data_IF_957429116359
#
_entry.id   IF_957429116359
#
_cell.length_a   1.000
_cell.length_b   1.000
_cell.length_c   1.000
_cell.angle_alpha   90.00
_cell.angle_beta   90.00
_cell.angle_gamma   90.00
#
_symmetry.space_group_name_H-M   'P 1'
#
loop_
_entity.id
_entity.type
_entity.pdbx_description
1 polymer ?
#
# COMPACT_ATOMS: atom_id res chain seq x y z
N UNK A 1 18.37 -36.59 -29.00
CA UNK A 1 18.39 -36.22 -28.03
C UNK A 1 17.48 -34.62 -28.82
N UNK A 2 16.63 -34.36 -28.07
CA UNK A 2 16.33 -32.92 -28.66
C UNK A 2 16.44 -31.94 -27.99
N UNK A 3 17.29 -31.21 -27.80
CA UNK A 3 18.06 -30.23 -27.38
C UNK A 3 16.63 -29.25 -26.56
N UNK A 4 16.03 -29.14 -25.11
CA UNK A 4 15.38 -28.69 -24.97
C UNK A 4 16.20 -27.26 -24.16
N UNK A 5 15.34 -25.87 -24.36
CA UNK A 5 16.24 -24.39 -24.33
C UNK A 5 16.19 -24.41 -22.66
N UNK A 6 17.41 -24.07 -22.19
CA UNK A 6 17.28 -23.88 -20.58
C UNK A 6 15.60 -23.12 -20.22
N UNK A 7 15.46 -22.06 -20.82
CA UNK A 7 14.19 -21.48 -20.59
C UNK A 7 12.87 -22.66 -20.50
N UNK A 8 12.59 -23.36 -20.97
CA UNK A 8 11.99 -24.83 -20.86
C UNK A 8 11.74 -25.43 -20.01
N UNK A 9 12.96 -26.20 -19.36
CA UNK A 9 13.78 -26.86 -18.61
C UNK A 9 13.57 -25.59 -17.02
N UNK A 10 13.68 -24.19 -17.06
CA UNK A 10 13.12 -23.75 -15.96
C UNK A 10 12.12 -23.72 -15.24
N UNK A 11 10.97 -23.21 -16.44
CA UNK A 11 9.62 -23.10 -16.42
C UNK A 11 8.85 -24.30 -16.31
N UNK A 12 9.45 -25.69 -16.34
CA UNK A 12 9.14 -27.12 -16.26
C UNK A 12 9.18 -26.76 -14.88
N UNK A 13 10.32 -26.97 -13.94
CA UNK A 13 10.60 -27.20 -12.61
C UNK A 13 10.66 -26.12 -12.17
N UNK A 14 10.03 -24.65 -12.54
CA UNK A 14 9.19 -23.39 -11.43
C UNK A 14 7.89 -23.09 -11.28
N UNK A 15 7.28 -24.04 -12.37
CA UNK A 15 5.90 -24.09 -12.77
C UNK A 15 4.90 -24.31 -11.25
N UNK A 16 5.15 -24.78 -10.39
CA UNK A 16 4.86 -24.43 -8.91
C UNK A 16 4.62 -23.67 -7.99
N UNK A 17 6.21 -22.87 -8.34
CA UNK A 17 6.41 -21.64 -7.76
C UNK A 17 5.70 -19.99 -8.44
N UNK A 18 5.06 -20.49 -9.73
CA UNK A 18 4.63 -19.19 -10.43
C UNK A 18 2.82 -19.76 -10.07
N UNK A 19 2.40 -20.80 -9.52
CA UNK A 19 1.48 -21.40 -8.66
C UNK A 19 0.76 -20.17 -7.62
N UNK A 20 2.04 -20.78 -7.09
CA UNK A 20 1.97 -20.34 -5.46
C UNK A 20 2.08 -18.92 -5.41
N UNK A 21 2.79 -18.33 -6.03
CA UNK A 21 3.51 -16.74 -6.33
C UNK A 21 1.97 -16.17 -6.80
N UNK A 22 1.07 -16.39 -8.06
CA UNK A 22 -0.24 -16.45 -8.31
C UNK A 22 -1.20 -16.27 -7.47
N UNK A 23 -1.48 -17.40 -6.66
CA UNK A 23 -2.32 -17.47 -5.72
C UNK A 23 -2.09 -16.27 -4.12
N UNK A 24 -1.00 -16.74 -3.91
CA UNK A 24 -0.40 -15.65 -2.81
C UNK A 24 -0.81 -14.00 -3.44
N UNK A 25 -0.45 -13.71 -4.78
CA UNK A 25 -0.89 -12.55 -5.34
C UNK A 25 -2.39 -11.58 -4.99
N UNK A 26 -3.15 -13.04 -5.38
CA UNK A 26 -4.65 -13.31 -5.56
C UNK A 26 -5.53 -12.97 -4.02
N UNK A 27 -4.41 -14.01 -2.96
CA UNK A 27 -5.27 -13.79 -1.71
C UNK A 27 -4.99 -12.44 -0.87
N UNK A 28 -3.85 -11.99 -1.35
CA UNK A 28 -2.91 -10.41 -0.73
C UNK A 28 -4.19 -9.63 -1.47
N UNK A 29 -4.15 -9.62 -2.72
CA UNK A 29 -5.00 -8.06 -3.29
C UNK A 29 -6.44 -8.30 -3.01
N UNK A 30 -6.72 -9.29 -2.73
CA UNK A 30 -8.31 -9.24 -1.82
C UNK A 30 -8.62 -9.11 -0.96
N UNK A 31 -7.74 -9.08 0.09
CA UNK A 31 -7.45 -9.14 1.27
C UNK A 31 -7.11 -7.63 1.65
N UNK A 32 -6.19 -6.68 0.64
CA UNK A 32 -6.36 -5.67 0.89
C UNK A 32 -7.08 -4.64 -0.24
N UNK A 33 -7.49 -5.45 -0.72
CA UNK A 33 -8.94 -4.77 -1.90
C UNK A 33 -10.20 -4.38 -0.55
N UNK A 34 -10.31 -5.37 0.24
CA UNK A 34 -11.29 -5.40 1.85
C UNK A 34 -11.27 -4.08 2.55
N UNK A 35 -9.89 -3.68 2.64
CA UNK A 35 -9.21 -3.01 4.00
C UNK A 35 -9.02 -1.56 2.96
N UNK A 36 -8.51 -1.46 2.00
CA UNK A 36 -9.04 -0.01 1.19
C UNK A 36 -10.26 0.21 1.23
N UNK A 37 -11.31 -0.62 0.54
CA UNK A 37 -12.65 -0.11 0.63
C UNK A 37 -12.90 0.45 1.78
N UNK A 38 -12.86 -0.26 2.91
CA UNK A 38 -13.44 0.26 4.26
C UNK A 38 -13.22 1.34 4.60
N UNK A 39 -11.82 1.55 4.23
CA UNK A 39 -10.81 2.57 4.68
C UNK A 39 -11.59 3.81 3.77
N UNK A 40 -11.69 3.51 2.65
CA UNK A 40 -12.55 4.24 1.48
C UNK A 40 -14.14 4.52 2.10
N UNK A 41 -14.53 3.77 2.94
CA UNK A 41 -16.03 4.01 3.71
C UNK A 41 -15.93 4.95 4.87
N UNK A 42 -15.45 4.39 5.65
CA UNK A 42 -15.30 5.40 6.63
C UNK A 42 -14.56 6.89 6.52
N UNK A 43 -13.08 7.10 5.69
CA UNK A 43 -12.54 8.41 5.09
C UNK A 43 -13.87 9.51 4.80
N UNK A 44 -14.90 8.91 3.12
CA UNK A 44 -15.91 9.59 3.10
C UNK A 44 -16.66 10.02 4.31
N UNK A 45 -17.25 9.32 4.87
CA UNK A 45 -18.09 8.98 6.01
C UNK A 45 -17.61 10.52 6.95
N UNK A 46 -16.58 10.19 6.94
CA UNK A 46 -15.83 11.70 8.21
C UNK A 46 -15.42 12.60 7.31
N UNK A 47 -15.11 12.91 6.05
CA UNK A 47 -15.14 13.98 5.69
C UNK A 47 -16.30 14.20 5.64
N UNK A 48 -17.52 14.09 5.46
CA UNK A 48 -18.88 14.34 5.77
C UNK A 48 -19.43 14.50 7.15
N UNK A 49 -19.35 14.06 7.76
CA UNK A 49 -19.23 13.99 9.40
C UNK A 49 -18.41 15.04 10.28
N UNK A 50 -18.05 16.52 10.15
CA UNK A 50 -17.53 17.18 10.83
C UNK A 50 -17.30 16.73 12.03
N UNK A 51 -15.27 16.79 12.80
CA UNK A 51 -15.42 17.28 13.76
C UNK A 51 -15.78 17.85 14.40
N UNK A 52 -16.45 18.63 15.50
CA UNK A 52 -17.10 19.58 15.85
C UNK A 52 -18.32 20.13 15.78
N UNK A 53 -18.93 19.39 14.79
CA UNK A 53 -20.26 20.33 14.25
C UNK A 53 -20.18 21.73 13.33
N UNK A 54 -21.31 21.87 13.03
CA UNK A 54 -21.50 22.84 12.10
C UNK A 54 -22.02 24.24 12.92
N UNK A 55 -21.52 25.36 12.71
CA UNK A 55 -22.04 27.08 13.33
C UNK A 55 -23.68 26.66 12.78
N UNK A 56 -24.70 26.60 13.77
CA UNK A 56 -26.28 26.66 13.07
C UNK A 56 -26.10 28.29 12.65
N UNK A 57 -25.62 29.36 12.84
CA UNK A 57 -26.09 30.62 12.12
C UNK A 57 -24.91 30.86 10.83
N UNK A 58 -24.14 30.08 10.73
CA UNK A 58 -22.83 30.32 9.02
C UNK A 58 -23.69 29.10 7.96
N UNK A 59 -23.99 28.07 8.76
CA UNK A 59 -23.44 26.67 8.23
C UNK A 59 -21.62 26.59 7.43
N UNK A 60 -21.06 26.73 8.61
CA UNK A 60 -19.62 26.82 8.33
C UNK A 60 -18.74 25.69 9.37
N UNK A 61 -18.44 24.76 9.40
CA UNK A 61 -17.16 24.43 10.73
C UNK A 61 -16.99 25.15 11.29
N UNK A 62 -17.26 24.84 12.62
CA UNK A 62 -16.92 25.51 13.93
C UNK A 62 -15.55 25.78 14.23
N UNK A 63 -14.74 25.06 13.30
CA UNK A 63 -13.20 24.85 13.52
C UNK A 63 -12.40 25.08 12.30
N UNK A 64 -13.46 26.07 11.24
CA UNK A 64 -12.92 26.12 9.76
C UNK A 64 -11.28 26.56 9.90
N UNK A 65 -11.62 27.93 10.84
CA UNK A 65 -10.00 28.58 10.61
C UNK A 65 -9.03 28.11 11.63
N UNK A 66 -9.20 26.87 12.21
CA UNK A 66 -8.07 26.49 13.01
C UNK A 66 -7.11 25.61 12.26
N UNK A 67 -5.87 25.31 11.93
CA UNK A 67 -4.93 24.82 11.21
C UNK A 67 -5.18 23.54 11.96
N UNK A 68 -5.50 22.61 12.25
CA UNK A 68 -5.87 21.21 12.87
C UNK A 68 -6.91 20.88 11.95
N UNK A 69 -7.92 21.70 11.49
CA UNK A 69 -9.11 21.46 11.03
C UNK A 69 -8.67 21.30 9.19
N UNK A 70 -7.89 22.11 8.86
CA UNK A 70 -7.61 21.94 7.64
C UNK A 70 -6.61 21.05 7.59
N UNK A 71 -5.62 20.74 8.66
CA UNK A 71 -5.00 19.33 8.23
C UNK A 71 -5.57 17.85 8.40
N UNK A 72 -6.92 18.36 9.23
CA UNK A 72 -7.82 17.12 8.81
C UNK A 72 -8.15 16.92 8.23
N UNK A 73 -9.23 17.90 7.19
CA UNK A 73 -9.43 17.70 5.78
C UNK A 73 -8.78 17.45 4.55
N UNK A 74 -7.24 17.56 4.98
CA UNK A 74 -6.35 16.91 3.63
C UNK A 74 -5.81 16.02 4.05
N UNK A 75 -5.98 15.66 4.77
CA UNK A 75 -5.35 14.35 5.44
C UNK A 75 -6.34 12.98 4.89
N UNK A 76 -7.55 13.11 5.32
CA UNK A 76 -8.50 13.01 5.32
C UNK A 76 -9.12 13.04 3.27
N UNK A 77 -8.80 13.62 3.01
CA UNK A 77 -9.00 13.46 0.73
C UNK A 77 -7.88 12.83 0.57
N UNK A 78 -6.04 12.94 1.19
CA UNK A 78 -4.99 12.01 0.90
C UNK A 78 -5.06 10.67 1.25
N UNK A 79 -5.91 9.88 1.93
CA UNK A 79 -5.94 9.01 3.08
C UNK A 79 -7.66 8.45 1.87
N UNK A 80 -8.58 9.08 1.45
CA UNK A 80 -9.35 8.63 -0.06
C UNK A 80 -8.83 8.59 -1.40
N UNK A 81 -8.34 9.28 -1.66
CA UNK A 81 -7.47 9.25 -3.08
C UNK A 81 -6.31 7.77 -3.17
N UNK A 82 -5.67 7.99 -1.89
CA UNK A 82 -5.03 6.81 -1.83
C UNK A 82 -5.07 5.43 -1.67
N UNK A 83 -6.34 5.41 -1.16
CA UNK A 83 -7.02 3.91 -0.48
C UNK A 83 -7.83 3.45 -1.76
N UNK A 84 -8.85 4.76 -2.61
CA UNK A 84 -9.25 4.17 -3.92
C UNK A 84 -8.02 4.35 -5.08
N UNK A 85 -7.07 4.46 -4.82
CA UNK A 85 -5.63 4.24 -6.19
C UNK A 85 -5.40 2.73 -5.20
N UNK A 86 -5.11 2.15 -4.10
CA UNK A 86 -4.75 0.99 -3.64
C UNK A 86 -5.80 0.49 -4.14
N UNK A 87 -7.17 0.34 -3.99
CA UNK A 87 -8.05 -0.62 -4.49
C UNK A 87 -7.98 -0.59 -6.41
N UNK A 88 -7.98 0.63 -7.08
CA UNK A 88 -7.88 0.14 -8.25
C UNK A 88 -6.94 -0.44 -8.45
N UNK A 89 -5.50 -0.61 -7.97
CA UNK A 89 -4.33 -1.60 -8.42
C UNK A 89 -4.55 -3.07 -8.22
N UNK A 90 -5.22 -2.99 -6.77
CA UNK A 90 -5.29 -4.17 -6.11
C UNK A 90 -6.27 -5.06 -6.76
N UNK A 91 -7.92 -4.40 -7.73
CA UNK A 91 -8.82 -5.07 -8.81
C UNK A 91 -8.07 -5.66 -10.01
N UNK A 92 -6.82 -4.58 -10.49
CA UNK A 92 -6.12 -4.49 -11.55
C UNK A 92 -5.63 -5.73 -11.64
N UNK A 93 -4.82 -6.36 -10.63
CA UNK A 93 -4.61 -7.84 -9.97
C UNK A 93 -5.03 -8.59 -10.26
N UNK A 94 -7.04 -8.52 -9.76
CA UNK A 94 -7.75 -9.48 -9.92
C UNK A 94 -8.19 -9.80 -10.99
N UNK A 95 -8.26 -8.80 -11.86
CA UNK A 95 -8.88 -8.74 -13.16
C UNK A 95 -7.68 -9.38 -14.46
N UNK A 96 -6.38 -9.25 -14.05
CA UNK A 96 -5.88 -9.15 -14.80
C UNK A 96 -5.57 -10.90 -15.28
N UNK A 97 -5.76 -10.68 -16.84
CA UNK A 97 -5.40 -12.24 -17.53
C UNK A 97 -4.41 -12.65 -17.45
N UNK A 98 -3.80 -13.51 -16.20
CA UNK A 98 -2.21 -13.86 -15.81
C UNK A 98 -1.59 -14.44 -17.34
N UNK A 99 -1.70 -13.42 -18.85
CA UNK A 99 -0.59 -14.38 -19.54
C UNK A 99 1.35 -13.99 -18.85
N UNK A 100 1.64 -15.05 -19.33
CA UNK A 100 3.06 -14.95 -18.58
C UNK A 100 4.13 -13.78 -18.90
N UNK A 101 4.06 -12.97 -20.03
CA UNK A 101 4.57 -11.88 -20.36
C UNK A 101 4.03 -10.55 -19.54
N UNK A 102 3.46 -10.44 -18.84
CA UNK A 102 2.43 -9.51 -17.99
C UNK A 102 2.71 -9.76 -16.71
N UNK A 103 2.70 -10.81 -16.22
CA UNK A 103 3.37 -11.65 -14.79
C UNK A 103 4.81 -11.08 -13.90
N UNK A 104 5.56 -10.79 -15.00
CA UNK A 104 6.84 -10.99 -14.26
C UNK A 104 7.47 -9.07 -14.42
N UNK A 105 6.27 -8.73 -14.64
CA UNK A 105 6.89 -6.87 -14.32
C UNK A 105 5.65 -6.14 -14.28
N UNK A 106 4.53 -6.55 -14.83
CA UNK A 106 3.19 -5.25 -14.76
C UNK A 106 2.63 -5.51 -12.93
N UNK A 107 2.56 -7.08 -13.14
CA UNK A 107 1.73 -7.39 -11.80
C UNK A 107 2.71 -7.33 -10.20
N UNK A 108 3.76 -7.64 -10.41
CA UNK A 108 4.97 -7.03 -9.40
C UNK A 108 4.87 -5.47 -9.04
N UNK A 109 4.79 -4.52 -10.54
CA UNK A 109 4.71 -3.31 -10.03
C UNK A 109 3.17 -2.40 -9.54
N UNK A 110 2.08 -3.13 -10.27
CA UNK A 110 0.64 -3.09 -9.11
C UNK A 110 0.89 -3.67 -8.01
N UNK A 111 1.17 -3.99 -7.49
CA UNK A 111 1.43 -4.99 -6.30
C UNK A 111 1.92 -3.71 -5.23
N UNK A 112 3.12 -3.09 -5.26
CA UNK A 112 3.84 -2.28 -4.89
C UNK A 112 3.10 -1.09 -4.66
N UNK A 113 2.78 -0.61 -5.81
CA UNK A 113 1.85 0.25 -5.82
C UNK A 113 0.65 0.76 -5.33
N UNK A 114 -0.01 -0.52 -5.04
CA UNK A 114 -1.55 -0.73 -4.57
C UNK A 114 -1.02 -0.81 -2.20
N UNK A 115 0.38 -1.66 -2.59
CA UNK A 115 0.82 -1.56 -1.22
C UNK A 115 1.41 -0.10 -0.56
N UNK A 116 2.02 0.19 -1.26
CA UNK A 116 2.21 1.61 -0.88
C UNK A 116 1.12 2.83 -0.65
N UNK A 117 0.23 2.70 -1.63
CA UNK A 117 -0.94 3.71 -1.48
C UNK A 117 -1.77 3.20 0.01
N UNK A 118 -1.70 1.88 -0.17
CA UNK A 118 -2.29 1.65 1.18
C UNK A 118 -2.15 1.80 2.46
N UNK A 119 -0.69 2.08 2.53
CA UNK A 119 0.02 2.58 3.64
C UNK A 119 -0.15 3.82 3.48
N UNK A 120 0.41 5.00 2.57
CA UNK A 120 -0.05 5.86 2.66
C UNK A 120 -1.70 6.65 3.46
N UNK A 121 -2.21 5.69 2.87
CA UNK A 121 -3.33 5.77 3.33
C UNK A 121 -3.93 5.59 5.10
N UNK A 122 -3.12 4.71 5.26
CA UNK A 122 -3.29 4.07 6.99
C UNK A 122 -2.35 5.42 7.34
N UNK A 123 -1.10 5.78 7.31
CA UNK A 123 -0.54 6.78 7.89
C UNK A 123 -1.27 7.76 7.56
N UNK A 124 -2.35 8.80 6.68
CA UNK A 124 -2.69 9.94 6.81
C UNK A 124 -4.22 9.83 7.40
N UNK A 125 -4.97 8.46 7.56
CA UNK A 125 -6.08 8.42 8.33
C UNK A 125 -5.98 8.53 9.32
N UNK A 126 -4.72 7.80 10.39
CA UNK A 126 -4.27 8.00 11.59
C UNK A 126 -4.01 9.59 12.13
N UNK A 127 -3.24 10.51 11.13
CA UNK A 127 -3.55 12.04 11.22
C UNK A 127 -4.75 12.62 11.29
N UNK A 128 -5.63 12.46 10.36
CA UNK A 128 -6.95 12.50 10.59
C UNK A 128 -7.88 12.43 11.70
N UNK A 129 -7.49 11.16 12.21
CA UNK A 129 -7.80 10.83 13.36
C UNK A 129 -7.37 11.55 14.30
N UNK A 130 -6.11 11.69 15.37
CA UNK A 130 -5.38 12.62 15.63
C UNK A 130 -5.82 14.24 15.68
N UNK A 131 -5.84 14.52 14.35
CA UNK A 131 -6.39 15.90 14.30
C UNK A 131 -7.32 16.09 14.76
N UNK A 132 -8.71 14.81 14.71
CA UNK A 132 -10.18 15.20 14.79
C UNK A 132 -9.91 15.38 16.79
N UNK A 133 -9.62 14.14 17.06
CA UNK A 133 -9.63 14.09 18.72
C UNK A 133 -8.72 15.28 19.32
N UNK A 134 -7.88 16.00 18.71
CA UNK A 134 -7.20 16.96 19.10
C UNK A 134 -8.55 18.39 19.44
N UNK A 135 -8.85 18.28 18.25
CA UNK A 135 -9.89 19.70 17.52
C UNK A 135 -11.34 18.92 19.08
N UNK A 136 -11.59 18.03 19.55
CA UNK A 136 -12.68 17.54 19.89
C UNK A 136 -12.78 17.82 21.32
N UNK A 137 -11.31 17.45 21.77
CA UNK A 137 -10.54 17.48 23.29
C UNK A 137 -10.20 18.52 23.39
N UNK A 138 -10.35 19.82 22.92
CA UNK A 138 -9.80 21.37 23.24
C UNK A 138 -9.43 21.48 24.39
N UNK A 139 -8.70 21.37 25.11
CA UNK A 139 -7.85 21.99 26.75
C UNK A 139 -7.33 20.58 27.11
N UNK A 140 -7.92 19.17 26.61
CA UNK A 140 -7.87 18.56 27.88
C UNK A 140 -6.67 17.70 27.27
N UNK A 141 -4.97 18.06 27.04
CA UNK A 141 -4.11 17.21 26.89
C UNK A 141 -3.41 15.86 27.15
N UNK A 142 -3.80 15.80 28.33
CA UNK A 142 -3.57 14.06 28.87
C UNK A 142 -4.56 13.15 28.55
N UNK A 143 -5.65 13.16 27.47
CA UNK A 143 -6.24 12.21 27.03
C UNK A 143 -5.64 12.43 25.41
N UNK A 144 -5.30 13.69 25.02
CA UNK A 144 -4.78 13.27 23.47
C UNK A 144 -3.31 12.78 23.86
N UNK A 145 -2.50 12.91 24.47
CA UNK A 145 -1.20 12.28 24.47
C UNK A 145 -1.12 10.70 24.57
N UNK A 146 -1.80 9.77 25.15
CA UNK A 146 -1.99 8.61 25.39
C UNK A 146 -2.52 7.64 23.53
N UNK A 147 -3.47 8.62 23.11
CA UNK A 147 -4.46 8.36 22.01
C UNK A 147 -3.29 8.45 20.30
N UNK A 148 -2.76 9.54 20.84
CA UNK A 148 -1.85 9.79 19.67
C UNK A 148 -0.56 8.55 19.56
N UNK A 149 -0.11 8.56 20.78
CA UNK A 149 0.81 6.83 21.20
C UNK A 149 0.36 5.38 20.71
N UNK A 150 -1.11 5.13 21.19
CA UNK A 150 -1.94 4.24 20.60
C UNK A 150 -2.16 4.27 19.52
N UNK A 151 -2.46 5.64 18.35
CA UNK A 151 -2.21 5.71 16.65
C UNK A 151 -1.30 5.33 15.96
N UNK A 152 0.70 5.64 16.71
CA UNK A 152 1.67 5.25 16.42
C UNK A 152 1.77 3.35 16.36
N UNK A 153 0.77 2.86 17.18
CA UNK A 153 0.97 1.69 17.21
C UNK A 153 1.06 0.78 15.60
N UNK A 154 -0.67 1.11 15.32
CA UNK A 154 -0.51 0.42 14.06
C UNK A 154 0.21 0.85 12.88
N UNK A 155 0.54 2.05 13.05
CA UNK A 155 1.64 2.40 11.88
C UNK A 155 2.65 2.33 11.74
N UNK A 156 3.55 1.45 13.31
CA UNK A 156 4.84 1.20 13.34
C UNK A 156 4.61 -0.31 13.04
N UNK A 157 3.16 -1.11 13.17
CA UNK A 157 2.83 -2.53 13.10
C UNK A 157 3.13 -3.37 11.53
N UNK A 158 2.13 -1.76 10.71
CA UNK A 158 2.18 -1.65 9.74
C UNK A 158 3.14 -1.65 8.39
N UNK A 159 4.26 -0.90 9.39
CA UNK A 159 5.60 -0.57 8.50
C UNK A 159 6.60 -2.19 8.56
N UNK A 160 6.34 -2.20 10.16
CA UNK A 160 7.05 -3.27 10.05
C UNK A 160 6.88 -4.45 9.14
N UNK A 161 5.49 -5.03 8.93
CA UNK A 161 4.74 -6.17 8.55
C UNK A 161 5.33 -5.95 6.48
N UNK A 162 4.85 -4.66 6.34
CA UNK A 162 5.18 -4.46 4.95
C UNK A 162 6.13 -3.98 3.89
N UNK A 163 7.61 -3.21 5.19
CA UNK A 163 8.65 -3.00 4.33
C UNK A 163 9.50 -4.53 4.01
N UNK A 164 9.37 -5.53 4.68
CA UNK A 164 10.21 -7.01 4.30
C UNK A 164 9.70 -7.34 3.06
N UNK A 165 8.16 -7.24 2.50
CA UNK A 165 7.86 -7.78 1.34
C UNK A 165 7.90 -6.89 0.16
N UNK A 166 7.80 -5.58 0.42
CA UNK A 166 8.01 -4.27 -0.80
C UNK A 166 9.72 -4.23 -1.32
N UNK A 167 10.64 -4.48 0.08
CA UNK A 167 11.81 -3.97 0.13
C UNK A 167 12.53 -5.09 -1.33
N UNK A 168 12.01 -6.56 -0.52
CA UNK A 168 12.13 -7.79 -1.09
C UNK A 168 11.85 -7.88 -2.82
N UNK A 169 10.46 -7.33 -2.90
CA UNK A 169 9.64 -7.76 -4.62
C UNK A 169 10.46 -6.15 -5.41
N UNK A 170 10.42 -4.67 -4.77
CA UNK A 170 11.63 -4.02 -5.49
C UNK A 170 13.41 -4.53 -5.80
N UNK A 171 13.86 -5.12 -4.84
CA UNK A 171 14.98 -5.63 -5.13
C UNK A 171 14.94 -6.52 -6.32
N UNK A 172 13.70 -7.77 -6.26
CA UNK A 172 13.76 -8.85 -7.19
C UNK A 172 13.75 -7.76 -8.78
N UNK A 173 12.56 -7.05 -8.64
CA UNK A 173 12.09 -6.54 -9.61
C UNK A 173 13.25 -5.23 -10.52
N UNK A 174 13.65 -4.92 -9.47
CA UNK A 174 14.78 -3.99 -10.06
C UNK A 174 16.11 -3.71 -9.63
N UNK A 175 16.39 -4.68 -9.01
CA UNK A 175 18.27 -5.16 -8.39
C UNK A 175 18.57 -5.65 -9.69
N UNK A 176 20.62 -5.62 -9.33
CA UNK A 176 21.16 -6.12 -10.34
C UNK A 176 20.84 -7.50 -10.69
N UNK A 177 20.37 -7.86 -11.82
CA UNK A 177 20.23 -9.23 -12.38
C UNK A 177 21.46 -10.29 -12.06
N UNK A 178 21.04 -10.97 -10.96
CA UNK A 178 21.82 -12.48 -10.35
C UNK A 178 22.51 -12.98 -11.64
N UNK A 179 21.62 -12.78 -12.92
CA UNK A 179 22.49 -13.62 -13.96
C UNK A 179 23.37 -12.93 -14.99
N UNK A 180 23.50 -11.43 -14.63
CA UNK A 180 24.22 -10.54 -14.58
C UNK A 180 25.64 -10.81 -14.72
N UNK A 181 25.87 -11.23 -13.23
CA UNK A 181 27.22 -11.01 -12.92
C UNK A 181 27.98 -12.50 -12.91
N UNK A 182 26.98 -13.85 -13.38
CA UNK A 182 27.59 -15.16 -13.59
C UNK A 182 27.77 -14.77 -14.97
N UNK A 183 27.35 -14.45 -15.87
CA UNK A 183 27.66 -14.29 -17.37
C UNK A 183 28.90 -13.32 -17.50
N UNK A 184 29.44 -12.79 -16.86
CA UNK A 184 30.87 -11.70 -16.89
C UNK A 184 32.04 -12.82 -16.32
N UNK A 185 31.73 -13.86 -15.32
CA UNK A 185 32.61 -14.33 -14.78
C UNK A 185 32.89 -15.45 -15.59
N UNK A 186 31.95 -15.73 -16.50
CA UNK A 186 32.46 -16.90 -17.38
C UNK A 186 32.50 -16.53 -18.60
N UNK A 187 32.21 -15.62 -18.99
CA UNK A 187 33.13 -15.10 -20.37
C UNK A 187 35.10 -14.80 -20.50
N UNK A 188 35.00 -14.73 -18.72
CA UNK A 188 36.60 -14.38 -18.99
C UNK A 188 37.30 -15.68 -18.17
N UNK A 189 36.19 -16.68 -17.97
CA UNK A 189 37.14 -18.41 -17.62
C UNK A 189 37.48 -18.91 -19.16
N UNK A 190 36.53 -18.19 -20.15
CA UNK A 190 36.85 -19.04 -21.25
C UNK A 190 37.82 -18.32 -22.46
N UNK A 191 38.41 -17.51 -21.87
CA UNK A 191 39.38 -16.17 -23.23
C UNK A 191 40.66 -17.16 -22.25
N UNK A 192 40.93 -17.86 -21.45
CA UNK A 192 42.36 -18.00 -21.31
C UNK A 192 42.99 -20.03 -21.92
#
# INVERSE_FOLDING_TARGET
EKKRKARDVFTEHHSNLVSAGEKWMKDTSTSCTVVGALIVTIMFTVAFTVPGGNNQNTGFPLFSDKILFKIFMISDAISLFSSTTSVLMFLGILTSRYAEDDFLKSLPNKLIIGLSCLFLSIATMMIAFSAALSIMFHGQVWIVVPVIFLACAPVILFMWMQFPPLRQMIMSTYGPSIFDRKAKKWLYVTSD
#
